data_IF_686242574110
#
_entry.id   IF_686242574110
#
_cell.length_a   1.000
_cell.length_b   1.000
_cell.length_c   1.000
_cell.angle_alpha   90.00
_cell.angle_beta   90.00
_cell.angle_gamma   90.00
#
_symmetry.space_group_name_H-M   'P 1'
#
loop_
_entity.id
_entity.type
_entity.pdbx_description
1 polymer ?
#
# COMPACT_ATOMS: atom_id res chain seq x y z
N UNK A 1 4.68 4.51 0.90
CA UNK A 1 3.68 3.36 1.10
C UNK A 1 3.97 2.43 -0.21
N UNK A 2 4.94 2.53 -1.09
CA UNK A 2 5.36 1.14 -1.78
C UNK A 2 6.19 0.60 -1.37
N UNK A 3 7.54 1.20 -0.07
CA UNK A 3 8.12 0.47 0.55
C UNK A 3 7.79 -0.12 1.69
N UNK A 4 6.61 0.33 2.10
CA UNK A 4 6.02 -0.84 3.22
C UNK A 4 5.26 -2.23 2.33
N UNK A 5 4.63 -1.59 1.07
CA UNK A 5 4.07 -2.68 0.78
C UNK A 5 4.55 -3.84 0.57
N UNK A 6 6.11 -3.23 -0.39
CA UNK A 6 7.43 -4.38 -0.77
C UNK A 6 8.10 -4.78 0.65
N UNK A 7 7.64 -4.63 1.61
CA UNK A 7 8.88 -5.24 3.35
C UNK A 7 7.52 -5.75 4.06
N UNK A 8 8.27 -6.27 4.77
CA UNK A 8 7.74 -7.64 5.91
C UNK A 8 8.00 -6.10 7.53
N UNK A 9 6.69 -5.75 7.14
CA UNK A 9 6.45 -4.52 8.36
C UNK A 9 4.88 -4.41 8.89
N UNK A 10 4.36 -3.83 9.79
CA UNK A 10 3.17 -3.64 10.07
C UNK A 10 3.00 -1.93 9.32
N UNK A 11 1.54 -1.61 8.96
CA UNK A 11 1.09 -0.31 8.68
C UNK A 11 0.40 0.22 9.74
N UNK A 12 0.61 1.33 9.84
CA UNK A 12 -0.14 2.34 10.82
C UNK A 12 -0.03 3.36 9.69
N UNK A 13 -1.22 4.19 9.40
CA UNK A 13 -1.86 5.24 8.37
C UNK A 13 -2.23 6.12 9.65
N UNK A 14 -1.43 7.51 9.37
CA UNK A 14 -1.93 8.91 9.78
C UNK A 14 -1.71 10.01 8.76
N UNK A 15 -3.05 9.86 7.79
CA UNK A 15 -3.01 10.81 7.08
C UNK A 15 -3.19 12.44 7.31
N UNK A 16 -2.41 13.31 6.31
CA UNK A 16 -2.41 14.49 7.05
C UNK A 16 -2.49 15.34 5.56
N UNK A 17 -1.79 15.28 4.36
CA UNK A 17 -2.24 15.80 3.17
C UNK A 17 -3.96 14.96 2.81
N UNK A 18 -4.31 15.55 1.27
CA UNK A 18 -5.63 15.42 0.99
C UNK A 18 -5.21 14.05 0.04
N UNK A 19 -4.60 13.50 -0.72
CA UNK A 19 -3.83 12.91 -1.51
C UNK A 19 -3.94 11.35 -0.55
N UNK A 20 -3.03 11.63 0.56
CA UNK A 20 -2.93 10.86 1.53
C UNK A 20 -4.57 10.14 2.32
N UNK A 21 -5.68 10.90 2.35
CA UNK A 21 -6.90 10.61 2.68
C UNK A 21 -7.34 9.18 1.65
N UNK A 22 -7.18 9.41 0.82
CA UNK A 22 -7.79 8.56 -0.44
C UNK A 22 -6.58 6.88 -0.65
N UNK A 23 -5.55 7.35 -0.79
CA UNK A 23 -4.62 6.32 -0.32
C UNK A 23 -4.55 5.21 0.90
N UNK A 24 -5.03 6.08 1.90
CA UNK A 24 -4.86 5.16 3.69
C UNK A 24 -6.37 4.61 3.70
N UNK A 25 -7.68 5.22 3.02
CA UNK A 25 -9.00 4.22 2.84
C UNK A 25 -8.75 3.12 1.79
N UNK A 26 -8.03 3.38 0.71
CA UNK A 26 -7.35 2.12 0.04
C UNK A 26 -6.91 1.11 0.34
N UNK A 27 -6.21 1.87 1.34
CA UNK A 27 -5.22 0.74 2.23
C UNK A 27 -5.75 0.07 3.24
N UNK A 28 -6.98 0.34 3.74
CA UNK A 28 -7.19 0.11 5.39
C UNK A 28 -8.43 -0.66 5.20
N UNK A 29 -9.26 0.04 4.33
CA UNK A 29 -11.17 -0.25 3.74
C UNK A 29 -11.26 -1.48 2.50
N UNK A 30 -10.17 -1.42 1.61
CA UNK A 30 -10.31 -2.00 0.44
C UNK A 30 -8.94 -3.31 0.35
N UNK A 31 -8.13 -3.27 0.56
CA UNK A 31 -6.67 -4.15 0.58
C UNK A 31 -6.97 -4.21 1.72
N UNK A 32 -7.34 -3.70 3.28
CA UNK A 32 -7.28 -4.42 4.39
C UNK A 32 -5.94 -4.86 5.00
N UNK A 33 -4.99 -4.05 4.62
CA UNK A 33 -3.48 -4.15 4.79
C UNK A 33 -2.53 -3.53 5.80
N UNK A 34 -3.43 -2.53 6.14
CA UNK A 34 -3.11 -1.55 7.52
C UNK A 34 -4.25 -1.39 7.83
N UNK A 35 -3.54 -0.31 9.03
CA UNK A 35 -4.68 0.16 9.91
C UNK A 35 -4.85 2.00 10.24
N UNK A 36 -5.72 2.69 10.21
CA UNK A 36 -5.63 4.26 10.64
C UNK A 36 -5.53 4.74 11.81
N UNK A 37 -5.23 5.29 12.11
CA UNK A 37 -4.71 6.01 14.03
C UNK A 37 -6.67 6.96 13.58
N UNK A 38 -7.49 6.61 14.21
CA UNK A 38 -8.81 7.57 14.56
C UNK A 38 -8.42 8.59 15.36
N UNK A 39 -8.78 9.94 14.66
CA UNK A 39 -8.86 11.00 15.13
C UNK A 39 -9.94 11.54 15.88
N UNK A 40 -10.02 12.73 16.52
CA UNK A 40 -11.35 13.11 17.38
C UNK A 40 -12.08 14.03 15.68
N UNK A 41 -12.97 14.64 16.18
CA UNK A 41 -13.67 15.59 15.41
C UNK A 41 -13.06 17.09 14.88
N UNK A 42 -11.89 17.13 15.73
CA UNK A 42 -11.27 18.38 15.90
C UNK A 42 -10.28 18.06 14.56
N UNK A 43 -9.75 16.70 14.23
CA UNK A 43 -8.45 16.57 13.72
C UNK A 43 -7.83 15.96 14.12
N UNK A 44 -7.45 16.41 15.52
CA UNK A 44 -6.54 15.45 16.19
C UNK A 44 -6.82 14.35 16.53
N UNK A 45 -5.28 14.00 16.81
CA UNK A 45 -5.27 12.32 17.14
C UNK A 45 -4.62 12.32 18.40
N UNK A 46 -4.76 11.48 20.05
CA UNK A 46 -4.18 11.53 21.31
C UNK A 46 -2.93 10.04 20.92
N UNK A 47 -2.58 10.05 22.22
CA UNK A 47 -1.39 8.95 22.05
C UNK A 47 -2.24 7.81 21.87
N UNK A 48 -3.11 7.83 23.12
CA UNK A 48 -3.88 6.45 23.30
C UNK A 48 -4.19 6.28 22.00
N UNK A 49 -4.78 6.99 21.17
CA UNK A 49 -5.37 6.38 19.80
C UNK A 49 -4.03 5.48 19.21
N UNK A 50 -3.53 6.37 18.60
CA UNK A 50 -2.20 6.03 17.88
C UNK A 50 -1.53 4.72 18.80
N UNK A 51 -1.15 4.81 20.06
CA UNK A 51 -0.65 3.57 20.85
C UNK A 51 -1.80 2.01 20.70
N UNK A 52 -3.32 2.80 20.51
CA UNK A 52 -4.20 1.23 20.35
C UNK A 52 -4.01 0.91 18.93
N UNK A 53 -4.04 1.73 17.57
CA UNK A 53 -3.51 1.52 16.70
C UNK A 53 -2.22 0.21 16.33
N UNK A 54 -1.01 0.97 17.11
CA UNK A 54 0.17 0.12 17.14
C UNK A 54 -0.22 -0.96 17.56
N UNK A 55 -0.43 -1.14 18.96
CA UNK A 55 -1.08 -2.43 19.74
C UNK A 55 -1.90 -3.28 18.51
N UNK A 56 -2.80 -2.70 18.08
CA UNK A 56 -3.64 -3.98 17.58
C UNK A 56 -3.12 -4.42 15.71
N UNK A 57 -2.11 -4.18 15.68
CA UNK A 57 -1.53 -4.84 14.31
C UNK A 57 -0.30 -5.13 15.05
N UNK A 58 0.63 -5.20 15.93
CA UNK A 58 1.58 -5.74 16.67
C UNK A 58 1.19 -7.01 17.63
N UNK A 59 -0.14 -7.22 17.87
CA UNK A 59 0.17 -8.11 19.00
C UNK A 59 -0.30 -9.46 17.94
N UNK A 60 -0.04 -10.64 18.77
CA UNK A 60 -0.04 -11.94 17.79
C UNK A 60 -1.46 -12.57 17.71
N UNK A 61 -2.25 -11.97 18.88
CA UNK A 61 -2.93 -12.94 19.36
C UNK A 61 -4.37 -11.70 18.76
N UNK A 62 -3.73 -10.69 18.30
CA UNK A 62 -4.82 -9.51 17.58
C UNK A 62 -5.83 -10.40 16.34
N UNK A 63 -7.08 -10.77 16.11
CA UNK A 63 -7.55 -10.95 14.81
C UNK A 63 -6.99 -10.17 13.65
N UNK A 64 -7.72 -8.82 13.83
CA UNK A 64 -7.27 -7.62 12.75
C UNK A 64 -6.02 -7.96 12.86
N UNK A 65 -5.20 -7.46 13.37
CA UNK A 65 -3.74 -8.09 13.45
C UNK A 65 -2.95 -8.78 11.91
N UNK A 66 -3.64 -10.06 12.63
CA UNK A 66 -3.34 -11.33 11.66
C UNK A 66 -4.20 -11.32 10.42
N UNK A 67 -5.33 -10.44 10.57
CA UNK A 67 -6.04 -10.41 9.36
C UNK A 67 -5.47 -9.28 8.22
N UNK A 68 -4.62 -8.17 8.54
CA UNK A 68 -3.76 -7.31 7.74
C UNK A 68 -2.55 -7.57 7.28
N UNK A 69 -1.77 -8.45 8.54
CA UNK A 69 -0.72 -9.14 7.92
C UNK A 69 -0.60 -9.82 6.96
N UNK A 70 -1.69 -10.92 7.42
CA UNK A 70 -1.80 -12.17 5.96
C UNK A 70 -1.96 -11.14 4.63
N UNK A 71 -2.64 -10.16 4.51
CA UNK A 71 -3.62 -9.48 3.21
C UNK A 71 -2.09 -9.05 2.79
N UNK A 72 -1.15 -8.50 3.69
CA UNK A 72 0.15 -7.45 3.43
C UNK A 72 1.02 -8.62 2.74
N UNK A 73 0.98 -9.66 3.70
CA UNK A 73 2.23 -11.02 2.79
C UNK A 73 1.47 -11.33 1.25
N UNK A 74 0.54 -11.67 0.89
CA UNK A 74 -0.24 -12.10 -0.14
C UNK A 74 0.09 -11.03 -1.23
N UNK A 75 -0.65 -9.29 -1.03
CA UNK A 75 -0.03 -8.50 -1.60
C UNK A 75 0.91 -8.36 -2.13
N UNK A 76 2.42 -8.29 -0.59
CA UNK A 76 3.93 -8.64 -1.08
C UNK A 76 4.42 -9.14 -2.57
N UNK A 77 3.83 -10.66 -1.98
CA UNK A 77 4.05 -11.81 -3.05
C UNK A 77 3.34 -11.28 -4.56
N UNK A 78 2.42 -11.01 -4.59
CA UNK A 78 1.88 -10.31 -5.66
C UNK A 78 2.90 -9.02 -6.45
N UNK A 79 2.71 -8.26 -5.69
CA UNK A 79 3.66 -6.99 -6.52
C UNK A 79 5.11 -7.11 -6.45
N UNK A 80 5.90 -8.14 -5.79
CA UNK A 80 7.18 -8.39 -5.87
C UNK A 80 7.35 -9.74 -6.47
N UNK A 81 6.26 -10.27 -7.31
CA UNK A 81 6.53 -11.02 -8.08
C UNK A 81 7.33 -11.44 -9.36
N UNK A 82 8.59 -11.94 -9.79
CA UNK A 82 9.27 -11.59 -10.67
C UNK A 82 8.48 -12.14 -12.34
N UNK A 83 8.86 -10.86 -12.95
CA UNK A 83 8.21 -11.02 -13.91
C UNK A 83 7.44 -9.09 -14.08
N UNK A 84 6.61 -9.18 -13.27
CA UNK A 84 5.30 -8.09 -12.98
C UNK A 84 5.12 -7.21 -13.72
N UNK A 85 6.62 -6.50 -12.90
CA UNK A 85 7.09 -5.39 -12.72
C UNK A 85 7.56 -4.85 -14.52
N UNK A 86 8.78 -6.02 -14.33
CA UNK A 86 9.45 -5.63 -15.42
C UNK A 86 8.75 -5.97 -17.10
N UNK A 87 7.81 -7.20 -16.84
CA UNK A 87 7.70 -7.33 -18.52
C UNK A 87 6.21 -6.02 -18.29
N UNK A 88 5.92 -5.84 -17.79
CA UNK A 88 4.95 -4.17 -17.98
C UNK A 88 5.89 -2.94 -18.57
N UNK A 89 7.51 -3.00 -18.15
CA UNK A 89 7.70 -1.97 -18.59
C UNK A 89 8.68 -2.21 -19.91
N UNK A 90 8.48 -3.65 -20.17
CA UNK A 90 9.29 -4.33 -21.27
C UNK A 90 8.67 -4.20 -22.52
N UNK A 91 7.39 -4.47 -22.62
CA UNK A 91 6.21 -3.93 -23.30
C UNK A 91 5.68 -2.61 -23.66
N UNK A 92 6.13 -1.78 -22.50
CA UNK A 92 5.79 -0.32 -22.65
C UNK A 92 7.06 0.34 -23.33
N UNK A 93 8.50 0.04 -23.23
CA UNK A 93 9.27 0.03 -23.86
C UNK A 93 9.57 -0.67 -25.75
N UNK A 94 8.98 -1.64 -25.69
CA UNK A 94 8.76 -2.76 -27.14
C UNK A 94 7.35 -1.52 -27.97
N UNK A 95 6.30 -1.29 -26.98
CA UNK A 95 5.51 -0.04 -27.82
C UNK A 95 6.16 1.19 -28.23
N UNK A 96 6.88 1.85 -27.49
CA UNK A 96 7.23 2.84 -27.90
C UNK A 96 8.43 3.27 -28.70
N UNK A 97 9.29 1.78 -28.53
CA UNK A 97 10.30 1.66 -30.19
C UNK A 97 9.18 1.48 -31.14
N UNK A 98 8.29 0.73 -31.09
CA UNK A 98 7.50 0.42 -32.42
C UNK A 98 6.44 1.50 -33.07
N UNK A 99 5.99 2.95 -32.15
CA UNK A 99 5.66 4.02 -32.33
C UNK A 99 7.06 4.64 -33.12
N UNK A 100 8.15 4.86 -32.85
CA UNK A 100 9.13 5.36 -33.46
C UNK A 100 9.74 5.01 -34.93
N UNK A 101 9.71 3.54 -34.74
CA UNK A 101 10.20 3.47 -36.20
C UNK A 101 8.43 3.17 -37.41
N UNK A 102 7.38 2.87 -36.67
CA UNK A 102 6.41 3.58 -37.31
C UNK A 102 6.38 4.71 -37.96
N UNK A 103 6.92 6.00 -37.12
CA UNK A 103 6.99 6.76 -37.83
C UNK A 103 7.99 7.34 -38.78
N UNK A 104 9.09 6.55 -38.85
CA UNK A 104 10.32 6.78 -40.28
C UNK A 104 9.84 6.26 -41.34
N UNK A 105 8.58 5.74 -41.40
CA UNK A 105 8.65 5.20 -42.50
C UNK A 105 7.48 6.13 -43.86
N UNK A 106 7.25 7.37 -42.98
CA UNK A 106 6.45 8.45 -44.00
C UNK A 106 7.64 9.32 -44.21
#
# INVERSE_FOLDING_TARGET
MWESLMSDCQIVLLPFLSDQILNTRLMTEELEVSVEVPREETGWFSKESLSAAIISVMDEDSELGNLVRRNHSKLKESLVSPGLLTGYTDKFVEALQDLVNDTNLE
#
